data_IF_360264366370
#
_entry.id   IF_360264366370
#
_cell.length_a   1.000
_cell.length_b   1.000
_cell.length_c   1.000
_cell.angle_alpha   90.00
_cell.angle_beta   90.00
_cell.angle_gamma   90.00
#
_symmetry.space_group_name_H-M   'P 1'
#
loop_
_entity.id
_entity.type
_entity.pdbx_description
1 polymer ?
#
# COMPACT_ATOMS: atom_id res chain seq x y z
N UNK A 1 -22.79 24.17 20.61
CA UNK A 1 -22.48 22.87 19.85
C UNK A 1 -23.24 23.30 18.49
N UNK A 2 -22.59 24.19 18.01
CA UNK A 2 -23.37 24.10 16.19
C UNK A 2 -23.41 23.02 15.70
N UNK A 3 -24.76 22.71 15.38
CA UNK A 3 -24.61 21.37 14.10
C UNK A 3 -24.11 21.42 12.99
N UNK A 4 -23.30 21.51 12.50
CA UNK A 4 -22.13 20.87 11.53
C UNK A 4 -23.41 20.04 10.75
N UNK A 5 -24.11 20.86 9.47
CA UNK A 5 -24.58 19.89 8.61
C UNK A 5 -23.72 18.81 7.88
N UNK A 6 -23.65 18.10 8.04
CA UNK A 6 -22.92 17.02 7.22
C UNK A 6 -23.36 16.82 5.43
N UNK A 7 -22.46 17.50 4.55
CA UNK A 7 -23.26 16.94 2.95
C UNK A 7 -21.64 16.60 2.80
N UNK A 8 -22.26 15.27 1.63
CA UNK A 8 -21.38 14.29 0.80
C UNK A 8 -20.51 14.96 0.35
N UNK A 9 -19.03 15.23 0.26
CA UNK A 9 -17.94 15.83 -0.84
C UNK A 9 -17.77 17.28 -0.11
N UNK A 10 -18.29 18.03 0.91
CA UNK A 10 -17.49 18.77 1.86
C UNK A 10 -16.69 18.64 2.87
N UNK A 11 -15.39 19.11 2.76
CA UNK A 11 -14.41 18.89 3.56
C UNK A 11 -14.81 19.43 5.13
N UNK A 12 -14.34 18.32 5.45
CA UNK A 12 -14.66 18.29 7.29
C UNK A 12 -13.63 18.90 7.86
N UNK A 13 -14.08 20.52 8.70
CA UNK A 13 -12.88 20.92 9.66
C UNK A 13 -13.18 20.21 11.00
N UNK A 14 -11.45 19.62 11.35
CA UNK A 14 -11.43 19.05 12.86
C UNK A 14 -10.35 19.86 13.23
N UNK A 15 -11.43 21.06 14.29
CA UNK A 15 -9.52 21.94 14.83
C UNK A 15 -9.52 21.04 16.27
N UNK A 16 -8.51 21.61 17.12
CA UNK A 16 -7.80 20.46 18.23
C UNK A 16 -7.94 19.76 18.56
N UNK A 17 -7.18 18.86 17.72
CA UNK A 17 -6.20 17.65 17.67
C UNK A 17 -4.96 17.92 18.01
N UNK A 18 -4.83 17.01 19.18
CA UNK A 18 -3.29 16.94 19.47
C UNK A 18 -2.53 16.04 18.48
N UNK A 19 -2.63 15.12 18.00
CA UNK A 19 -2.26 14.64 16.88
C UNK A 19 -2.92 14.08 15.33
N UNK A 20 -2.50 13.48 14.44
CA UNK A 20 -3.42 13.36 13.11
C UNK A 20 -2.27 12.27 12.49
N UNK A 21 -3.11 11.42 13.02
CA UNK A 21 -2.42 10.08 12.10
C UNK A 21 -2.89 9.63 10.54
N UNK A 22 -2.08 9.40 9.12
CA UNK A 22 -2.21 9.58 8.07
C UNK A 22 -2.60 8.10 7.66
N UNK A 23 -3.80 7.63 6.93
CA UNK A 23 -3.40 5.96 7.06
C UNK A 23 -3.65 6.48 4.99
N UNK A 24 -3.06 6.73 4.42
CA UNK A 24 -3.75 7.18 2.89
C UNK A 24 -3.31 5.60 2.25
N UNK A 25 -2.59 4.77 2.98
CA UNK A 25 -2.43 3.46 2.06
C UNK A 25 -0.70 3.63 1.90
N UNK A 26 0.02 2.32 1.54
CA UNK A 26 1.04 2.30 1.40
C UNK A 26 1.98 2.30 -0.34
N UNK A 27 2.92 2.75 -0.48
CA UNK A 27 3.69 2.43 -1.68
C UNK A 27 4.20 0.98 -2.09
N UNK A 28 4.46 0.91 -3.24
CA UNK A 28 5.93 -0.34 -3.43
C UNK A 28 7.24 0.03 -3.32
N UNK A 29 7.61 -1.13 -2.07
CA UNK A 29 8.68 -0.91 -2.32
C UNK A 29 9.93 -1.85 -2.94
N UNK A 30 10.73 -1.40 -4.04
CA UNK A 30 11.84 -1.69 -5.00
C UNK A 30 13.06 -2.01 -4.97
N UNK A 31 13.52 -0.97 -4.11
CA UNK A 31 14.89 -0.39 -4.61
C UNK A 31 16.00 -2.14 -4.72
N UNK A 32 16.23 -2.79 -3.96
CA UNK A 32 16.53 -4.00 -3.82
C UNK A 32 16.76 -4.64 -5.46
N UNK A 33 15.35 -4.48 -5.82
CA UNK A 33 15.34 -4.71 -7.37
C UNK A 33 15.52 -4.35 -8.66
N UNK A 34 15.16 -2.81 -8.67
CA UNK A 34 15.97 -2.08 -9.06
C UNK A 34 17.67 -2.26 -9.17
N UNK A 35 17.92 -1.96 -8.20
CA UNK A 35 20.08 -1.85 -8.07
C UNK A 35 20.34 -4.13 -8.70
N UNK A 36 19.14 -4.95 -8.47
CA UNK A 36 19.91 -6.29 -8.83
C UNK A 36 19.38 -6.53 -10.60
N UNK A 37 18.85 -4.90 -11.20
CA UNK A 37 18.02 -5.18 -12.67
C UNK A 37 19.78 -5.74 -13.72
N UNK A 38 19.39 -6.65 -14.21
CA UNK A 38 20.60 -6.97 -15.23
C UNK A 38 21.55 -7.47 -15.09
N UNK A 39 21.79 -7.96 -13.67
CA UNK A 39 22.85 -8.42 -12.76
C UNK A 39 22.63 -10.38 -12.52
N UNK A 40 21.67 -10.20 -12.26
CA UNK A 40 20.90 -11.65 -12.29
C UNK A 40 18.94 -11.99 -12.72
N UNK A 41 18.39 -12.74 -12.49
CA UNK A 41 17.59 -13.63 -13.15
C UNK A 41 16.94 -13.13 -11.18
N UNK A 42 15.91 -12.46 -11.49
CA UNK A 42 14.73 -12.65 -10.12
C UNK A 42 13.50 -12.49 -10.51
N UNK A 43 12.55 -12.54 -9.66
CA UNK A 43 11.52 -11.97 -9.46
C UNK A 43 11.09 -11.59 -8.36
N UNK A 44 9.62 -10.28 -8.26
CA UNK A 44 8.84 -9.74 -7.65
C UNK A 44 7.91 -10.41 -7.02
N UNK A 45 7.80 -10.38 -5.72
CA UNK A 45 6.00 -11.08 -5.25
C UNK A 45 5.39 -10.11 -3.88
N UNK A 46 4.44 -10.07 -3.94
CA UNK A 46 4.05 -9.70 -2.86
C UNK A 46 3.81 -7.77 -2.67
N UNK A 47 4.06 -6.93 -1.70
CA UNK A 47 3.53 -5.48 -1.98
C UNK A 47 4.82 -4.69 -2.38
N UNK A 48 6.36 -5.64 -2.29
CA UNK A 48 7.06 -4.82 -3.97
C UNK A 48 6.61 -4.17 -5.26
N UNK A 49 5.65 -5.47 -5.21
CA UNK A 49 4.95 -5.02 -6.81
C UNK A 49 4.05 -4.30 -6.68
N UNK A 50 2.94 -4.41 -5.82
CA UNK A 50 2.09 -3.42 -5.42
C UNK A 50 1.50 -3.45 -3.94
N UNK A 51 1.10 -3.01 -3.39
CA UNK A 51 0.29 -3.01 -1.85
C UNK A 51 -0.94 -3.70 -2.22
N UNK A 52 -0.89 -4.79 -1.80
CA UNK A 52 -2.29 -5.80 -1.98
C UNK A 52 -2.90 -5.90 -0.71
N UNK A 53 -3.67 -6.70 -0.45
CA UNK A 53 -4.21 -7.24 0.83
C UNK A 53 -3.01 -8.58 1.08
N UNK A 54 -3.34 -9.18 2.13
CA UNK A 54 -1.90 -10.68 2.63
C UNK A 54 -2.29 -11.84 1.75
N UNK A 55 -3.74 -12.21 1.27
CA UNK A 55 -4.39 -13.12 0.47
C UNK A 55 -3.78 -13.05 -1.13
N UNK A 56 -4.12 -12.23 -1.69
CA UNK A 56 -3.49 -11.70 -2.91
C UNK A 56 -1.80 -12.29 -2.65
N UNK A 57 -0.68 -11.29 -1.67
CA UNK A 57 0.74 -11.37 -1.75
C UNK A 57 1.16 -12.86 -1.45
N UNK A 58 0.28 -13.99 -0.49
CA UNK A 58 0.45 -15.62 -0.60
C UNK A 58 0.45 -16.17 -1.99
N UNK A 59 -1.10 -15.78 -2.51
CA UNK A 59 -1.63 -16.66 -3.54
C UNK A 59 -0.51 -15.75 -4.72
N UNK A 60 -0.05 -15.02 -4.99
CA UNK A 60 1.30 -14.64 -5.64
C UNK A 60 2.15 -15.51 -5.74
N UNK A 61 2.95 -15.41 -4.14
CA UNK A 61 4.05 -16.17 -3.68
C UNK A 61 4.01 -17.71 -4.25
N UNK A 62 2.73 -18.28 -3.98
CA UNK A 62 2.43 -19.61 -3.98
C UNK A 62 2.50 -19.72 -5.54
N UNK A 63 1.76 -19.10 -6.69
CA UNK A 63 1.66 -19.10 -8.18
C UNK A 63 3.43 -19.13 -8.63
N UNK A 64 4.30 -18.21 -8.16
CA UNK A 64 5.78 -18.13 -8.76
C UNK A 64 6.51 -19.43 -8.05
N UNK A 65 6.15 -20.34 -7.05
CA UNK A 65 6.46 -21.17 -6.63
C UNK A 65 6.05 -22.37 -7.37
N UNK A 66 5.02 -22.85 -7.45
CA UNK A 66 4.52 -23.51 -8.37
C UNK A 66 4.70 -23.67 -9.87
N UNK A 67 5.35 -22.47 -10.45
CA UNK A 67 5.72 -22.58 -11.66
C UNK A 67 7.46 -22.85 -11.47
N UNK A 68 8.28 -23.31 -10.47
CA UNK A 68 9.84 -23.51 -10.57
C UNK A 68 9.87 -24.66 -10.43
#
# INVERSE_FOLDING_TARGET
MDKASLRCGEPMLFEEVDTLVLCQGHQPVDSLGEELQGLVDFQHIGDCLAPRTVEEAIHEGLKVAWNL
#
